data_IF_265213271727
#
_entry.id   IF_265213271727
#
_cell.length_a   1.000
_cell.length_b   1.000
_cell.length_c   1.000
_cell.angle_alpha   90.00
_cell.angle_beta   90.00
_cell.angle_gamma   90.00
#
_symmetry.space_group_name_H-M   'P 1'
#
loop_
_entity.id
_entity.type
_entity.pdbx_description
1 polymer ?
#
# COMPACT_ATOMS: atom_id res chain seq x y z
N UNK A 1 -3.60 -5.35 -6.53
CA UNK A 1 -1.80 -6.52 -6.81
C UNK A 1 -1.73 -5.75 -8.14
N UNK A 2 -0.33 -5.34 -8.11
CA UNK A 2 0.43 -4.87 -9.32
C UNK A 2 1.15 -5.40 -9.91
N UNK A 3 1.88 -5.69 -11.66
CA UNK A 3 3.19 -6.23 -11.62
C UNK A 3 4.12 -5.51 -12.19
N UNK A 4 4.88 -5.86 -11.52
CA UNK A 4 6.61 -4.77 -12.40
C UNK A 4 6.65 -5.02 -13.14
N UNK A 5 6.68 -3.23 -14.02
CA UNK A 5 7.22 -3.05 -15.02
C UNK A 5 8.61 -3.57 -15.74
N UNK A 6 9.71 -4.46 -14.33
CA UNK A 6 11.14 -4.71 -14.39
C UNK A 6 10.84 -6.11 -14.75
N UNK A 7 10.47 -7.40 -13.87
CA UNK A 7 10.15 -8.41 -14.08
C UNK A 7 8.97 -8.97 -14.34
N UNK A 8 8.63 -10.02 -15.30
CA UNK A 8 6.89 -10.27 -15.66
C UNK A 8 6.76 -11.06 -14.43
N UNK A 9 7.63 -11.73 -13.46
CA UNK A 9 7.47 -12.84 -12.77
C UNK A 9 7.23 -12.27 -11.48
N UNK A 10 6.92 -10.57 -10.77
CA UNK A 10 7.06 -10.19 -10.04
C UNK A 10 6.22 -9.67 -9.87
N UNK A 11 5.22 -9.65 -8.79
CA UNK A 11 4.20 -9.03 -8.16
C UNK A 11 3.99 -8.84 -7.09
N UNK A 12 3.20 -7.38 -7.45
CA UNK A 12 3.27 -7.04 -5.97
C UNK A 12 1.59 -6.59 -5.10
N UNK A 13 1.12 -6.94 -3.91
CA UNK A 13 -0.02 -7.07 -3.37
C UNK A 13 0.13 -6.15 -2.23
N UNK A 14 -1.30 -5.32 -1.73
CA UNK A 14 -1.11 -4.33 -0.57
C UNK A 14 -2.21 -5.45 0.34
N UNK A 15 -1.73 -4.91 1.54
CA UNK A 15 -2.88 -5.62 2.60
C UNK A 15 -2.13 -4.24 3.67
N UNK A 16 -2.01 -4.43 5.14
CA UNK A 16 -1.27 -3.16 6.01
C UNK A 16 0.40 -3.53 5.71
N UNK A 17 0.16 -4.27 4.94
CA UNK A 17 1.97 -4.51 4.32
C UNK A 17 2.04 -4.62 3.16
N UNK A 18 3.16 -4.32 2.40
CA UNK A 18 3.42 -4.71 0.89
C UNK A 18 3.56 -6.37 1.22
N UNK A 19 3.13 -6.94 0.27
CA UNK A 19 3.96 -8.56 -0.28
C UNK A 19 4.33 -8.80 -1.37
N UNK A 20 5.29 -9.37 -1.76
CA UNK A 20 5.82 -9.63 -2.99
C UNK A 20 6.03 -11.33 -3.28
N UNK A 21 5.70 -11.64 -4.54
CA UNK A 21 5.57 -12.60 -5.36
C UNK A 21 6.61 -12.33 -6.51
N UNK A 22 7.38 -13.34 -6.22
CA UNK A 22 8.71 -14.07 -7.73
C UNK A 22 8.15 -15.21 -8.16
N UNK A 23 6.97 -15.71 -8.03
CA UNK A 23 6.85 -17.47 -8.87
C UNK A 23 5.44 -17.08 -9.20
N UNK A 24 4.88 -15.66 -9.96
CA UNK A 24 3.35 -15.48 -10.48
C UNK A 24 1.92 -15.50 -9.79
N UNK A 25 2.70 -15.16 -8.30
CA UNK A 25 1.35 -15.40 -7.04
C UNK A 25 1.48 -16.52 -6.61
N UNK A 26 2.29 -17.51 -7.11
CA UNK A 26 2.30 -18.78 -6.22
C UNK A 26 2.90 -18.87 -4.73
N UNK A 27 3.65 -17.70 -4.08
CA UNK A 27 3.71 -17.42 -3.04
C UNK A 27 4.29 -16.10 -2.51
N UNK A 28 3.85 -15.77 -1.36
CA UNK A 28 3.94 -14.01 -1.16
C UNK A 28 5.26 -14.03 -0.09
N UNK A 29 6.10 -13.24 -0.26
CA UNK A 29 6.83 -12.64 1.25
C UNK A 29 6.26 -10.98 1.73
N UNK A 30 6.14 -10.64 2.78
CA UNK A 30 5.88 -9.10 2.98
C UNK A 30 7.46 -8.79 2.81
N UNK A 31 7.20 -7.55 2.33
CA UNK A 31 8.50 -6.62 2.04
C UNK A 31 8.29 -5.26 2.44
N UNK A 32 7.92 -5.36 3.84
CA UNK A 32 7.53 -4.48 4.48
C UNK A 32 7.08 -4.48 5.68
N UNK A 33 7.01 -3.28 6.76
CA UNK A 33 6.69 -3.21 7.71
C UNK A 33 5.27 -3.07 7.75
N UNK A 34 4.68 -2.87 9.03
CA UNK A 34 3.09 -2.28 8.98
C UNK A 34 3.31 -1.10 8.30
N UNK A 35 1.97 -0.51 7.18
CA UNK A 35 2.04 1.26 6.42
C UNK A 35 0.87 1.90 6.77
N UNK A 36 0.22 1.41 7.43
CA UNK A 36 -0.72 1.91 8.14
C UNK A 36 -0.60 2.61 9.48
N UNK A 37 -2.03 3.30 9.88
CA UNK A 37 -1.77 4.16 11.71
C UNK A 37 -2.59 2.51 12.48
N UNK A 38 -2.51 1.55 12.20
CA UNK A 38 -2.90 0.43 12.71
C UNK A 38 -3.95 0.48 14.03
N UNK A 39 -4.72 1.55 13.25
CA UNK A 39 -5.79 2.12 14.82
C UNK A 39 -6.87 0.92 15.29
N UNK A 40 -6.71 0.20 16.46
CA UNK A 40 -7.68 -1.22 16.49
C UNK A 40 -9.16 -0.50 16.79
N UNK A 41 -9.13 0.95 16.90
CA UNK A 41 -10.64 1.64 16.79
C UNK A 41 -10.98 2.33 15.60
N UNK A 42 -10.68 1.26 14.58
CA UNK A 42 -10.89 1.80 13.00
C UNK A 42 -10.98 0.32 12.39
N UNK A 43 -10.47 -1.08 12.96
CA UNK A 43 -10.92 -2.15 12.61
C UNK A 43 -11.68 -2.88 12.74
N UNK A 44 -12.16 -2.58 13.43
CA UNK A 44 -14.16 -3.29 13.87
C UNK A 44 -15.33 -3.12 12.92
N UNK A 45 -16.22 -4.21 13.11
CA UNK A 45 -16.84 -4.45 12.07
C UNK A 45 -17.86 -2.92 12.06
N UNK A 46 -18.33 -2.59 10.65
CA UNK A 46 -19.35 -1.06 10.38
C UNK A 46 -20.87 -1.56 11.07
N UNK A 47 -21.70 -0.65 10.88
CA UNK A 47 -23.13 -1.36 11.15
C UNK A 47 -23.69 -0.97 12.47
N UNK A 48 -22.62 -0.54 13.61
CA UNK A 48 -22.73 -0.82 15.33
C UNK A 48 -23.44 -2.35 15.41
N UNK A 49 -23.80 -2.29 16.67
CA UNK A 49 -23.53 -3.36 17.78
C UNK A 49 -24.88 -4.08 16.72
N UNK A 50 -25.59 -3.89 16.68
CA UNK A 50 -27.18 -4.41 16.02
C UNK A 50 -27.16 -5.32 14.85
N UNK A 51 -26.35 -3.99 13.97
CA UNK A 51 -26.25 -4.59 12.32
C UNK A 51 -25.19 -4.84 12.03
N UNK A 52 -24.29 -5.39 12.39
CA UNK A 52 -22.83 -5.30 11.45
C UNK A 52 -23.37 -5.50 10.33
N UNK A 53 -22.01 -4.30 9.37
CA UNK A 53 -22.10 -4.12 8.12
C UNK A 53 -21.13 -5.72 7.76
N UNK A 54 -21.19 -6.36 7.17
CA UNK A 54 -19.99 -6.97 6.48
C UNK A 54 -19.27 -6.89 4.91
N UNK A 55 -19.92 -5.91 4.39
CA UNK A 55 -19.57 -5.17 3.77
C UNK A 55 -17.73 -4.99 2.99
N UNK A 56 -17.28 -4.80 4.43
CA UNK A 56 -15.88 -4.46 4.52
C UNK A 56 -15.58 -3.35 4.41
N UNK A 57 -16.54 -2.92 3.79
CA UNK A 57 -15.90 -1.07 3.35
C UNK A 57 -15.67 -0.21 3.74
N UNK A 58 -15.79 -0.62 5.12
CA UNK A 58 -15.42 0.23 6.32
C UNK A 58 -14.23 -0.31 7.45
N UNK A 59 -13.42 -1.63 6.64
CA UNK A 59 -12.15 -2.17 7.44
C UNK A 59 -11.30 -1.13 7.23
N UNK A 60 -10.64 -0.43 7.73
CA UNK A 60 -9.18 0.34 7.48
C UNK A 60 -7.77 -0.18 7.73
N UNK A 61 -6.75 0.51 7.49
CA UNK A 61 -5.79 0.68 7.92
C UNK A 61 -5.00 -0.44 6.70
N UNK A 62 -5.31 0.00 5.61
CA UNK A 62 -4.90 -1.17 4.13
C UNK A 62 -4.27 -0.40 3.38
N UNK A 63 -3.32 -1.10 2.42
CA UNK A 63 -2.82 -0.34 1.32
C UNK A 63 -3.51 0.06 -0.19
N UNK A 64 -4.11 1.20 0.52
CA UNK A 64 -5.03 1.66 -0.65
C UNK A 64 -4.32 1.24 -2.27
N UNK A 65 -2.99 1.57 -2.46
CA UNK A 65 -2.84 1.88 -3.83
C UNK A 65 -1.09 1.25 -3.44
N UNK A 66 -0.20 0.35 -4.48
CA UNK A 66 1.05 0.09 -4.38
C UNK A 66 1.17 0.15 -5.95
N UNK A 67 2.54 0.66 -6.01
CA UNK A 67 3.18 0.56 -7.16
C UNK A 67 4.51 0.77 -7.48
N UNK A 68 5.11 -0.05 -8.66
CA UNK A 68 6.76 -0.07 -8.81
C UNK A 68 7.38 1.10 -9.79
N UNK A 69 8.13 2.01 -9.49
CA UNK A 69 8.63 2.80 -10.54
C UNK A 69 8.61 2.18 -11.93
N UNK A 70 8.26 2.58 -12.83
CA UNK A 70 8.89 2.56 -14.40
C UNK A 70 10.40 2.86 -14.11
N UNK A 71 10.63 3.68 -13.60
CA UNK A 71 12.17 4.29 -13.83
C UNK A 71 13.17 3.79 -13.55
N UNK A 72 13.11 3.02 -11.67
CA UNK A 72 13.94 2.41 -11.41
C UNK A 72 13.24 1.13 -10.53
N UNK A 73 14.15 0.09 -10.92
CA UNK A 73 13.97 -0.64 -10.50
C UNK A 73 14.16 -1.00 -8.92
N UNK A 74 13.24 -1.72 -8.15
CA UNK A 74 12.96 -1.68 -6.55
C UNK A 74 12.46 -0.23 -6.02
N UNK A 75 11.99 0.25 -6.38
CA UNK A 75 11.52 1.51 -5.90
C UNK A 75 10.19 1.29 -6.16
N UNK A 76 9.46 1.54 -4.90
CA UNK A 76 8.11 1.12 -5.31
C UNK A 76 7.29 2.15 -3.94
N UNK A 77 5.99 2.72 -3.91
CA UNK A 77 5.40 3.04 -3.87
C UNK A 77 3.95 3.02 -2.95
N UNK A 78 3.94 2.65 -1.73
CA UNK A 78 2.69 2.80 -1.20
C UNK A 78 1.52 3.64 -0.65
N UNK A 79 0.29 4.14 -0.79
CA UNK A 79 0.02 4.65 -0.07
C UNK A 79 -1.47 4.01 0.41
N UNK A 80 -1.97 4.45 1.81
CA UNK A 80 -2.83 3.79 2.70
C UNK A 80 -4.42 4.32 2.66
N UNK A 81 -5.35 3.98 3.02
CA UNK A 81 -6.67 4.50 3.19
C UNK A 81 -7.23 5.23 4.14
N UNK A 82 -5.93 4.94 5.40
CA UNK A 82 -5.74 5.92 6.45
C UNK A 82 -5.14 6.78 6.40
N UNK A 83 -4.12 7.28 5.28
CA UNK A 83 -3.78 8.79 5.11
C UNK A 83 -1.99 8.82 5.32
N UNK A 84 -1.04 7.89 5.21
CA UNK A 84 -0.13 7.37 4.64
C UNK A 84 0.40 7.15 3.17
N UNK A 85 1.29 7.78 3.05
CA UNK A 85 1.99 7.73 1.89
C UNK A 85 3.50 7.33 1.81
N UNK A 86 4.15 6.11 1.58
CA UNK A 86 5.38 5.32 1.75
C UNK A 86 6.29 5.57 0.37
N UNK A 87 7.50 5.07 0.81
CA UNK A 87 8.18 4.88 -0.46
C UNK A 87 9.30 3.82 0.20
N UNK A 88 9.76 2.91 -0.47
CA UNK A 88 11.14 2.21 -0.67
C UNK A 88 11.83 2.38 -1.76
N UNK A 89 13.23 2.52 -2.03
CA UNK A 89 14.12 2.94 -3.23
C UNK A 89 15.17 1.35 -2.51
N UNK A 90 15.50 0.65 -2.09
CA UNK A 90 15.80 -0.82 -1.57
C UNK A 90 15.10 -1.88 -1.57
N UNK A 91 14.08 -2.32 -2.70
CA UNK A 91 13.25 -3.54 -3.12
C UNK A 91 12.66 -3.77 -2.05
N UNK A 92 12.54 -3.20 -0.86
CA UNK A 92 11.39 -3.05 0.39
C UNK A 92 12.18 -3.49 1.34
N UNK A 93 13.69 -3.30 1.40
CA UNK A 93 14.54 -3.42 2.65
C UNK A 93 14.10 -2.36 3.80
N UNK A 94 13.99 -0.98 3.39
CA UNK A 94 13.45 -0.26 3.78
C UNK A 94 12.43 0.98 3.59
N UNK A 95 11.24 1.58 4.68
CA UNK A 95 10.27 2.02 3.93
C UNK A 95 10.51 3.20 4.51
N UNK A 96 10.16 4.89 3.83
CA UNK A 96 9.84 5.83 4.29
C UNK A 96 8.87 6.66 4.28
N UNK A 97 8.04 7.33 5.16
CA UNK A 97 6.95 7.79 5.08
C UNK A 97 7.38 8.91 4.49
N UNK A 98 6.75 9.35 3.29
CA UNK A 98 6.42 10.72 2.29
C UNK A 98 5.35 11.66 2.68
N UNK A 99 4.14 11.23 3.55
CA UNK A 99 3.32 11.61 3.65
C UNK A 99 3.14 13.56 3.30
N UNK A 100 2.90 14.24 2.79
CA UNK A 100 2.74 15.55 3.00
C UNK A 100 1.74 16.32 3.73
N UNK A 101 2.94 17.04 4.45
CA UNK A 101 2.75 17.65 6.16
C UNK A 101 1.05 18.47 5.66
N UNK A 102 0.95 19.20 4.72
CA UNK A 102 -0.32 19.86 4.54
C UNK A 102 -1.39 18.89 4.38
N UNK A 103 -1.07 17.61 3.96
CA UNK A 103 -2.69 16.32 4.06
C UNK A 103 -3.56 16.63 4.90
N UNK A 104 -4.93 16.33 4.95
CA UNK A 104 -5.82 16.17 6.09
C UNK A 104 -5.83 14.80 6.79
N UNK A 105 -5.51 14.69 8.47
CA UNK A 105 -5.51 13.90 9.07
C UNK A 105 -6.71 12.64 8.26
N UNK A 106 -6.50 11.46 7.89
CA UNK A 106 -7.18 10.32 7.70
C UNK A 106 -7.67 10.02 6.72
N UNK A 107 -6.91 11.31 5.47
CA UNK A 107 -7.56 11.21 4.37
C UNK A 107 -6.97 9.84 3.82
N UNK A 108 -8.14 9.44 2.61
CA UNK A 108 -8.52 8.17 1.90
C UNK A 108 -7.10 8.41 0.88
N UNK A 109 -6.12 8.02 0.48
CA UNK A 109 -5.05 8.02 -0.29
C UNK A 109 -5.11 6.88 -1.54
N UNK A 110 -6.39 6.85 -2.54
CA UNK A 110 -6.29 5.95 -3.29
C UNK A 110 -5.39 5.29 -4.42
N UNK A 111 -5.07 6.35 -4.68
CA UNK A 111 -4.20 6.25 -5.82
C UNK A 111 -2.40 7.26 -5.26
N UNK A 112 -1.52 6.66 -5.81
CA UNK A 112 -0.07 7.23 -6.11
C UNK A 112 0.68 6.83 -7.67
N UNK A 113 0.26 7.60 -8.52
CA UNK A 113 1.13 7.35 -9.77
C UNK A 113 2.31 8.28 -10.08
N UNK A 114 3.20 7.43 -10.56
CA UNK A 114 4.62 8.11 -10.79
C UNK A 114 4.62 8.93 -12.01
N UNK A 115 5.02 10.05 -12.39
CA UNK A 115 5.19 10.32 -13.55
C UNK A 115 5.93 9.51 -14.85
N UNK A 116 5.03 9.34 -15.95
CA UNK A 116 5.19 8.43 -17.10
C UNK A 116 6.90 8.71 -17.42
N UNK A 117 6.97 10.25 -17.68
CA UNK A 117 8.09 10.93 -18.53
C UNK A 117 9.20 11.49 -17.70
N UNK A 118 9.32 11.60 -16.25
CA UNK A 118 10.37 12.45 -15.78
C UNK A 118 10.65 11.07 -14.12
N UNK A 119 11.61 11.38 -13.94
CA UNK A 119 11.91 9.92 -12.27
C UNK A 119 12.23 10.72 -11.28
N UNK A 120 12.58 11.97 -11.77
CA UNK A 120 11.97 13.48 -10.29
C UNK A 120 11.55 13.99 -9.73
#
# INVERSE_FOLDING_TARGET
>A
ITFSPHDPKTLYAGGNHVFRSRDEGSSWTAISPDLSLSDPARQDYSGGVLTHDNSGAEVHATCASVVESRHRKGEIWASTDDGLVHVTRNDGIEWRNVTPDAMPELAYVGCVELSSHDAN
#
